data_IF_234874794869
#
_entry.id   IF_234874794869
#
_cell.length_a   1.000
_cell.length_b   1.000
_cell.length_c   1.000
_cell.angle_alpha   90.00
_cell.angle_beta   90.00
_cell.angle_gamma   90.00
#
_symmetry.space_group_name_H-M   'P 1'
#
loop_
_entity.id
_entity.type
_entity.pdbx_description
1 polymer ?
#
# COMPACT_ATOMS: atom_id res chain seq x y z
N UNK A 1 4.66 18.87 -1.99
CA UNK A 1 4.18 19.00 -0.70
C UNK A 1 1.91 18.82 -1.04
N UNK A 2 1.72 18.05 -1.48
CA UNK A 2 0.49 17.52 -1.84
C UNK A 2 0.30 16.15 -1.26
N UNK A 3 1.48 15.29 -1.15
CA UNK A 3 1.19 14.16 -0.07
C UNK A 3 1.35 14.33 1.36
N UNK A 4 2.23 15.14 1.89
CA UNK A 4 2.33 15.15 2.81
C UNK A 4 0.68 15.33 3.50
N UNK A 5 0.08 16.55 2.90
CA UNK A 5 -1.44 16.92 3.73
C UNK A 5 -2.37 15.66 3.24
N UNK A 6 -2.18 14.74 2.77
CA UNK A 6 -3.01 13.65 2.99
C UNK A 6 -2.97 12.71 3.83
N UNK A 7 -1.60 12.95 4.20
CA UNK A 7 -1.49 11.98 5.55
C UNK A 7 -1.54 12.55 7.07
N UNK A 8 -1.79 13.73 6.63
CA UNK A 8 -1.81 14.62 8.10
C UNK A 8 -3.24 14.32 8.69
N UNK A 9 -4.40 14.77 7.08
CA UNK A 9 -5.59 14.05 7.26
C UNK A 9 -5.73 12.57 7.99
N UNK A 10 -5.00 11.73 7.69
CA UNK A 10 -5.19 9.97 8.20
C UNK A 10 -4.83 10.05 9.50
N UNK A 11 -4.08 10.90 10.26
CA UNK A 11 -3.60 10.61 11.71
C UNK A 11 -4.55 11.16 12.82
N UNK A 12 -5.03 12.45 11.97
CA UNK A 12 -5.97 12.85 13.06
C UNK A 12 -7.56 12.35 12.91
N UNK A 13 -7.74 11.53 12.26
CA UNK A 13 -8.73 10.48 12.16
C UNK A 13 -8.58 9.62 13.41
N UNK A 14 -7.43 9.35 13.66
CA UNK A 14 -7.14 8.04 14.74
C UNK A 14 -6.99 8.47 15.89
N UNK A 15 -7.05 9.69 16.59
CA UNK A 15 -7.21 10.29 18.46
C UNK A 15 -8.08 10.06 18.37
N UNK A 16 -9.45 10.20 17.34
CA UNK A 16 -10.70 10.46 18.14
C UNK A 16 -11.47 9.18 18.71
N UNK A 17 -10.48 8.25 18.88
CA UNK A 17 -11.41 6.81 19.17
C UNK A 17 -10.84 6.68 20.61
N UNK A 18 -10.70 7.11 21.34
CA UNK A 18 -10.33 7.21 22.98
C UNK A 18 -11.22 7.39 23.93
N UNK A 19 -12.70 8.25 23.42
CA UNK A 19 -13.55 8.58 24.28
C UNK A 19 -14.49 7.76 23.85
N UNK A 20 -15.16 6.68 24.36
CA UNK A 20 -16.42 5.90 24.37
C UNK A 20 -17.51 6.66 24.54
N UNK A 21 -17.80 7.46 23.71
CA UNK A 21 -19.46 8.14 23.41
C UNK A 21 -20.14 7.20 22.85
N UNK A 22 -21.62 6.46 22.84
CA UNK A 22 -22.39 5.83 22.34
C UNK A 22 -22.26 6.82 20.50
N UNK A 23 -21.92 5.42 19.75
CA UNK A 23 -22.25 5.68 18.26
C UNK A 23 -23.32 6.10 17.75
N UNK A 24 -23.72 7.89 17.49
CA UNK A 24 -25.05 7.85 17.11
C UNK A 24 -25.33 7.07 15.12
N UNK A 25 -26.65 6.56 14.86
CA UNK A 25 -26.88 5.79 13.93
C UNK A 25 -26.47 6.12 12.46
N UNK A 26 -26.28 7.80 12.77
CA UNK A 26 -25.68 8.57 11.37
C UNK A 26 -24.44 8.68 11.29
N UNK A 27 -23.45 8.38 12.65
CA UNK A 27 -21.62 8.55 12.72
C UNK A 27 -21.70 6.77 12.38
N UNK A 28 -22.24 5.61 12.54
CA UNK A 28 -22.02 4.62 12.42
C UNK A 28 -22.31 4.27 11.03
N UNK A 29 -23.55 4.85 10.19
CA UNK A 29 -23.56 4.31 8.74
C UNK A 29 -22.56 5.13 7.81
N UNK A 30 -21.90 6.33 8.39
CA UNK A 30 -21.00 6.73 7.57
C UNK A 30 -19.29 6.33 7.90
N UNK A 31 -19.49 5.47 9.04
CA UNK A 31 -17.99 4.91 9.22
C UNK A 31 -18.19 3.89 8.75
N UNK A 32 -18.93 2.89 8.30
CA UNK A 32 -19.19 1.59 7.26
C UNK A 32 -19.08 2.12 5.93
N UNK A 33 -19.84 3.40 5.38
CA UNK A 33 -19.31 3.61 4.17
C UNK A 33 -17.66 3.73 3.79
N UNK A 34 -17.18 4.82 4.56
CA UNK A 34 -15.77 4.68 4.64
C UNK A 34 -14.89 3.48 5.06
N UNK A 35 -15.06 2.42 5.88
CA UNK A 35 -14.42 1.27 5.93
C UNK A 35 -14.61 0.33 4.79
N UNK A 36 -15.85 0.48 3.70
CA UNK A 36 -15.66 -0.25 2.59
C UNK A 36 -15.31 0.58 1.35
N UNK A 37 -15.04 2.23 1.55
CA UNK A 37 -14.31 2.66 0.53
C UNK A 37 -12.79 2.91 0.90
N UNK A 38 -12.28 2.53 2.07
CA UNK A 38 -10.90 1.93 2.40
C UNK A 38 -10.54 0.89 2.23
N UNK A 39 -11.66 0.06 2.26
CA UNK A 39 -11.06 -1.47 1.73
C UNK A 39 -10.68 -1.55 0.55
N UNK A 40 -12.04 -0.92 -0.19
CA UNK A 40 -11.46 -1.38 -1.77
C UNK A 40 -10.28 -0.56 -2.52
N UNK A 41 -9.37 0.78 -1.34
CA UNK A 41 -8.42 1.38 -1.62
C UNK A 41 -7.58 0.27 -1.28
N UNK A 42 -7.57 -0.12 -0.14
CA UNK A 42 -6.51 -1.34 0.33
C UNK A 42 -6.61 -2.31 -1.05
N UNK A 43 -7.62 -2.83 -1.59
CA UNK A 43 -7.76 -4.25 -2.38
C UNK A 43 -6.82 -3.71 -3.59
N UNK A 44 -6.89 -2.37 -4.23
CA UNK A 44 -6.19 -1.75 -5.49
C UNK A 44 -5.07 -1.97 -5.09
N UNK A 45 -4.22 -1.30 -4.11
CA UNK A 45 -2.86 -1.42 -3.38
C UNK A 45 -2.54 -2.58 -3.95
N UNK A 46 -2.84 -3.76 -2.90
CA UNK A 46 -2.68 -5.19 -3.18
C UNK A 46 -2.29 -5.56 -4.47
N UNK A 47 -3.31 -5.29 -5.49
CA UNK A 47 -3.16 -5.50 -7.32
C UNK A 47 -1.87 -4.99 -7.76
N UNK A 48 -1.86 -3.40 -7.55
CA UNK A 48 -0.69 -2.84 -7.82
C UNK A 48 0.64 -3.28 -7.51
N UNK A 49 0.67 -3.71 -6.63
CA UNK A 49 2.00 -4.62 -5.31
C UNK A 49 2.07 -5.65 -6.72
N UNK A 50 1.43 -6.52 -6.79
CA UNK A 50 1.45 -8.16 -7.16
C UNK A 50 1.94 -7.48 -8.80
N UNK A 51 1.57 -6.96 -9.54
CA UNK A 51 2.18 -6.26 -10.88
C UNK A 51 3.34 -5.99 -10.77
N UNK A 52 3.87 -4.86 -9.60
CA UNK A 52 5.29 -4.47 -9.33
C UNK A 52 6.05 -5.85 -9.27
N UNK A 53 5.25 -6.71 -8.36
CA UNK A 53 6.37 -8.03 -8.30
C UNK A 53 6.79 -8.61 -9.74
N UNK A 54 5.62 -8.69 -10.08
CA UNK A 54 5.49 -9.34 -11.20
C UNK A 54 6.61 -8.56 -12.47
N UNK A 55 6.45 -7.76 -12.36
CA UNK A 55 7.30 -6.89 -13.47
C UNK A 55 9.10 -7.06 -13.25
N UNK A 56 9.21 -6.89 -11.57
CA UNK A 56 10.85 -6.86 -11.28
C UNK A 56 11.08 -8.01 -11.45
N UNK A 57 10.38 -9.26 -11.46
CA UNK A 57 11.27 -10.72 -11.65
C UNK A 57 11.05 -10.69 -13.08
N UNK A 58 10.22 -10.23 -13.39
CA UNK A 58 10.23 -10.10 -15.08
C UNK A 58 11.31 -9.47 -16.28
N UNK A 59 12.41 -8.61 -15.32
CA UNK A 59 13.04 -7.71 -15.28
C UNK A 59 14.22 -8.72 -14.96
N UNK A 60 14.42 -9.44 -13.66
CA UNK A 60 15.48 -9.63 -13.36
C UNK A 60 15.94 -11.12 -14.23
N UNK A 61 14.91 -11.60 -14.84
CA UNK A 61 14.78 -12.75 -16.23
C UNK A 61 15.49 -12.21 -18.00
N UNK A 62 14.68 -10.75 -17.82
CA UNK A 62 15.01 -10.57 -18.95
C UNK A 62 16.53 -9.56 -18.89
N UNK A 63 17.04 -8.83 -18.01
CA UNK A 63 18.41 -8.44 -18.49
C UNK A 63 19.25 -9.38 -18.51
N UNK A 64 19.78 -10.32 -18.12
CA UNK A 64 20.93 -11.05 -18.11
C UNK A 64 20.57 -12.10 -19.56
N UNK A 65 19.35 -11.85 -19.64
CA UNK A 65 18.95 -12.65 -21.05
C UNK A 65 19.48 -11.85 -22.11
N UNK A 66 19.18 -10.59 -22.08
CA UNK A 66 19.58 -9.20 -23.31
C UNK A 66 20.99 -9.22 -23.18
N UNK A 67 21.92 -8.92 -21.93
CA UNK A 67 23.22 -8.40 -21.68
C UNK A 67 23.90 -10.04 -22.55
N UNK A 68 23.77 -10.96 -22.53
CA UNK A 68 24.35 -12.18 -23.21
C UNK A 68 23.44 -12.32 -24.79
N UNK A 69 22.58 -11.71 -25.08
CA UNK A 69 22.34 -11.57 -26.50
C UNK A 69 23.49 -10.12 -26.90
N UNK A 70 23.62 -9.09 -26.35
CA UNK A 70 24.60 -8.78 -26.67
C UNK A 70 25.89 -8.51 -26.55
N UNK A 71 26.16 -10.09 -26.11
CA UNK A 71 27.73 -10.37 -25.95
C UNK A 71 28.49 -9.19 -24.76
N UNK A 72 27.65 -8.85 -23.69
CA UNK A 72 28.24 -8.13 -22.79
C UNK A 72 27.96 -8.42 -21.11
N UNK A 73 28.30 -7.81 -20.70
CA UNK A 73 28.65 -8.39 -19.30
C UNK A 73 26.99 -7.55 -18.58
N UNK A 74 26.15 -7.97 -17.46
CA UNK A 74 25.03 -7.59 -17.14
C UNK A 74 25.59 -5.82 -16.58
N UNK A 75 24.80 -4.87 -16.34
CA UNK A 75 25.05 -3.92 -16.21
C UNK A 75 24.50 -3.77 -14.72
N UNK A 76 25.90 -3.34 -14.02
CA UNK A 76 25.54 -3.56 -12.26
C UNK A 76 24.95 -2.41 -12.33
N UNK A 77 24.74 -0.84 -12.87
CA UNK A 77 23.55 -0.23 -12.45
C UNK A 77 22.34 -0.51 -13.02
N UNK A 78 21.72 -1.12 -13.54
CA UNK A 78 20.03 -1.84 -13.84
C UNK A 78 20.19 -2.63 -13.00
N UNK A 79 20.87 -3.91 -12.06
CA UNK A 79 20.95 -4.38 -10.97
C UNK A 79 20.33 -3.34 -9.62
N UNK A 80 21.23 -2.58 -9.62
CA UNK A 80 20.94 -1.73 -8.69
C UNK A 80 20.19 -0.72 -8.58
N UNK A 81 19.59 -0.20 -9.87
CA UNK A 81 18.65 0.98 -9.71
C UNK A 81 16.77 -0.34 -9.74
N UNK A 82 16.87 -1.75 -10.35
CA UNK A 82 15.89 -2.50 -10.12
C UNK A 82 15.83 -2.85 -8.50
N UNK A 83 16.75 -2.92 -7.63
CA UNK A 83 17.35 -3.33 -6.01
C UNK A 83 16.38 -2.40 -5.45
N UNK A 84 16.81 -1.23 -5.77
CA UNK A 84 16.14 0.08 -5.18
C UNK A 84 14.95 -0.21 -5.37
N UNK A 85 14.42 -0.24 -6.83
CA UNK A 85 12.82 -0.11 -6.95
C UNK A 85 11.89 -1.13 -6.28
N UNK A 86 12.72 -2.49 -6.07
CA UNK A 86 12.17 -3.47 -5.35
C UNK A 86 11.81 -3.07 -3.97
N UNK A 87 12.99 -2.26 -3.27
CA UNK A 87 12.80 -1.83 -1.74
C UNK A 87 11.64 -0.90 -1.33
N UNK A 88 11.17 0.22 -2.76
CA UNK A 88 10.35 0.95 -2.58
C UNK A 88 9.66 0.47 -2.66
N UNK A 89 8.85 -0.41 -3.09
CA UNK A 89 7.76 -1.56 -3.85
C UNK A 89 7.29 -3.02 -2.35
N UNK A 90 8.38 -2.89 -1.82
CA UNK A 90 8.15 -3.67 0.01
C UNK A 90 8.21 -2.47 0.66
N UNK A 91 8.53 -1.17 0.90
CA UNK A 91 8.03 -0.36 1.54
C UNK A 91 6.40 0.27 1.31
N UNK A 92 5.85 0.24 0.12
CA UNK A 92 4.54 0.22 -0.39
C UNK A 92 3.52 -0.67 0.53
N UNK A 93 4.03 -2.06 0.36
CA UNK A 93 3.01 -3.12 0.79
C UNK A 93 3.49 -3.71 2.14
N UNK A 94 4.34 -2.57 2.66
CA UNK A 94 4.36 -2.44 4.51
C UNK A 94 3.05 -1.42 4.97
N UNK A 95 3.23 -0.39 3.69
CA UNK A 95 2.57 0.98 4.02
C UNK A 95 1.14 0.05 3.98
N UNK A 96 0.73 -0.50 2.92
CA UNK A 96 -0.51 -1.40 2.40
C UNK A 96 -1.17 -2.03 3.67
N UNK A 97 -0.34 -2.94 4.23
CA UNK A 97 -0.54 -4.07 5.19
C UNK A 97 -1.32 -3.23 6.70
N UNK A 98 -0.12 -1.85 6.78
CA UNK A 98 -0.90 -1.18 8.05
C UNK A 98 -2.29 -0.38 8.08
N UNK A 99 -2.33 -0.09 6.57
CA UNK A 99 -3.80 0.45 6.07
C UNK A 99 -4.82 -0.43 6.18
N UNK A 100 -4.55 -1.99 5.89
CA UNK A 100 -5.68 -2.68 6.09
C UNK A 100 -5.86 -3.52 7.10
N UNK A 101 -4.66 -3.17 8.13
CA UNK A 101 -4.91 -3.32 10.04
C UNK A 101 -5.95 -2.90 10.09
N UNK A 102 -6.10 -0.89 9.83
CA UNK A 102 -6.45 0.24 9.72
C UNK A 102 -8.16 -0.33 9.63
N UNK A 103 -8.26 -0.77 8.49
CA UNK A 103 -9.19 -1.17 7.95
C UNK A 103 -9.96 -2.22 8.75
N UNK A 104 -9.44 -2.95 9.33
CA UNK A 104 -10.13 -4.33 9.86
C UNK A 104 -10.04 -4.02 11.72
N UNK A 105 -9.68 -2.91 12.29
CA UNK A 105 -10.09 -2.39 13.31
C UNK A 105 -10.76 -1.71 13.37
N UNK A 106 -11.24 -0.59 12.49
CA UNK A 106 -12.46 0.27 12.08
C UNK A 106 -13.61 -0.98 12.08
N UNK A 107 -13.83 -1.49 11.86
CA UNK A 107 -14.48 -3.22 11.25
C UNK A 107 -14.86 -3.57 12.33
N UNK A 108 -13.91 -3.77 12.96
CA UNK A 108 -14.01 -4.39 14.71
C UNK A 108 -15.34 -3.18 15.53
N UNK A 109 -14.62 -2.38 15.22
CA UNK A 109 -15.35 -1.03 16.50
C UNK A 109 -16.94 -0.93 15.74
N UNK A 110 -16.95 -0.99 14.64
CA UNK A 110 -18.58 -0.53 14.06
C UNK A 110 -19.23 -2.19 14.14
N UNK A 111 -18.63 -3.27 13.89
CA UNK A 111 -19.33 -4.65 14.79
C UNK A 111 -19.92 -4.65 15.90
N UNK A 112 -19.11 -4.07 16.95
CA UNK A 112 -19.47 -3.96 18.28
C UNK A 112 -20.33 -2.80 18.83
#
# INVERSE_FOLDING_TARGET
MKLAVILVIFSVLIVAMVQAAPVGPNAHTLGVRFKDLYAAKVAQLKKIHKGYVSQINEFNEQLPKAAAKDGTEVPEFLEKWNNRYKNLVGKLNGNTKKLDKAVKNLNKFLSS
#
